data_IF_923434122035
#
_entry.id   IF_923434122035
#
_cell.length_a   1.000
_cell.length_b   1.000
_cell.length_c   1.000
_cell.angle_alpha   90.00
_cell.angle_beta   90.00
_cell.angle_gamma   90.00
#
_symmetry.space_group_name_H-M   'P 1'
#
loop_
_entity.id
_entity.type
_entity.pdbx_description
1 polymer ?
#
# COMPACT_ATOMS: atom_id res chain seq x y z
N UNK A 1 20.74 36.40 7.03
CA UNK A 1 20.20 34.63 7.41
C UNK A 1 20.41 33.97 5.85
N UNK A 2 20.09 34.40 5.02
CA UNK A 2 19.93 34.25 3.55
C UNK A 2 21.65 33.33 3.22
N UNK A 3 22.78 34.08 3.57
CA UNK A 3 23.17 33.54 3.18
C UNK A 3 23.90 32.33 4.05
N UNK A 4 23.36 31.96 4.98
CA UNK A 4 23.33 30.65 5.88
C UNK A 4 22.63 29.72 5.17
N UNK A 5 21.68 29.78 4.59
CA UNK A 5 20.59 29.04 3.87
C UNK A 5 20.85 28.58 2.45
N UNK A 6 21.57 29.30 1.72
CA UNK A 6 22.84 29.17 0.59
C UNK A 6 24.02 28.02 0.38
N UNK A 7 24.52 28.50 1.54
CA UNK A 7 25.50 27.60 2.31
C UNK A 7 25.20 25.73 2.65
N UNK A 8 24.32 26.02 3.44
CA UNK A 8 23.76 24.65 3.59
C UNK A 8 23.09 24.07 2.87
N UNK A 9 22.72 24.37 1.09
CA UNK A 9 22.06 23.78 -0.26
C UNK A 9 23.37 23.50 -0.35
N UNK A 10 24.51 24.28 -0.37
CA UNK A 10 25.82 24.35 -1.09
C UNK A 10 26.04 23.03 -0.66
N UNK A 11 26.05 22.79 0.67
CA UNK A 11 26.64 21.53 1.43
C UNK A 11 26.31 20.23 0.91
N UNK A 12 24.79 20.76 1.07
CA UNK A 12 23.97 19.40 0.99
C UNK A 12 24.30 19.04 -0.58
N UNK A 13 24.30 19.70 -1.75
CA UNK A 13 24.50 19.49 -2.77
C UNK A 13 25.53 19.01 -3.66
N UNK A 14 26.68 19.35 -2.54
CA UNK A 14 28.07 18.94 -2.56
C UNK A 14 27.78 17.18 -2.17
N UNK A 15 27.75 16.96 -0.99
CA UNK A 15 27.58 15.68 -0.38
C UNK A 15 26.67 14.80 -1.20
N UNK A 16 26.10 15.44 -1.89
CA UNK A 16 25.12 14.11 -2.80
C UNK A 16 25.39 14.53 -4.30
N UNK A 17 26.67 15.31 -4.70
CA UNK A 17 27.63 15.25 -5.77
C UNK A 17 28.76 14.69 -5.83
N UNK A 18 28.91 13.64 -4.69
CA UNK A 18 30.17 13.05 -4.97
C UNK A 18 30.20 11.54 -5.50
N UNK A 19 30.50 11.22 -7.01
CA UNK A 19 30.35 10.00 -7.43
C UNK A 19 31.07 9.15 -6.74
N UNK A 20 30.48 7.88 -6.21
CA UNK A 20 30.50 6.98 -5.52
C UNK A 20 31.60 6.16 -7.18
N UNK A 21 33.11 5.98 -7.21
CA UNK A 21 33.90 5.86 -7.80
C UNK A 21 34.11 4.06 -7.35
N UNK A 22 33.27 3.13 -8.44
CA UNK A 22 34.20 2.19 -8.87
C UNK A 22 32.88 1.36 -9.35
N UNK A 23 33.24 0.66 -10.40
CA UNK A 23 33.30 -0.77 -11.40
C UNK A 23 31.85 -0.94 -12.46
N UNK A 24 31.85 -0.34 -13.55
CA UNK A 24 31.68 -0.81 -14.88
C UNK A 24 30.05 -1.30 -14.92
N UNK A 25 29.49 -0.20 -15.75
CA UNK A 25 28.15 -0.33 -16.55
C UNK A 25 27.69 1.20 -16.57
N UNK A 26 27.54 1.49 -17.70
CA UNK A 26 27.34 2.79 -18.26
C UNK A 26 25.53 3.33 -17.83
N UNK A 27 25.61 3.73 -16.63
CA UNK A 27 24.44 4.35 -15.85
C UNK A 27 24.20 5.70 -16.35
N UNK A 28 22.84 6.15 -16.53
CA UNK A 28 22.54 7.30 -16.83
C UNK A 28 21.88 7.80 -15.83
N UNK A 29 22.92 8.92 -15.14
CA UNK A 29 22.88 9.60 -14.05
C UNK A 29 21.57 10.17 -13.63
N UNK A 30 20.41 9.33 -13.05
CA UNK A 30 19.26 9.83 -12.38
C UNK A 30 19.68 10.62 -10.80
N UNK A 31 18.70 11.39 -10.11
CA UNK A 31 18.99 11.74 -8.75
C UNK A 31 18.68 10.76 -8.35
N UNK A 32 19.50 10.68 -7.22
CA UNK A 32 19.49 9.07 -6.17
C UNK A 32 17.88 9.15 -5.93
N UNK A 33 17.25 10.49 -5.67
CA UNK A 33 16.01 10.65 -5.00
C UNK A 33 15.11 9.43 -5.92
N UNK A 34 15.13 9.36 -6.85
CA UNK A 34 14.55 8.22 -7.61
C UNK A 34 14.49 6.81 -8.13
N UNK A 35 15.97 6.29 -7.29
CA UNK A 35 16.44 5.03 -8.00
C UNK A 35 15.69 3.66 -7.90
N UNK A 36 14.20 3.98 -7.08
CA UNK A 36 13.27 2.86 -7.27
C UNK A 36 11.80 3.33 -8.91
N UNK A 37 12.61 4.16 -9.42
CA UNK A 37 12.01 3.80 -10.62
C UNK A 37 12.49 3.19 -12.16
N UNK A 38 14.33 2.64 -11.59
CA UNK A 38 15.17 2.52 -12.69
C UNK A 38 15.80 1.45 -12.31
N UNK A 39 15.92 1.31 -10.88
CA UNK A 39 16.12 -0.32 -10.21
C UNK A 39 15.43 -1.25 -9.55
N UNK A 40 15.83 -2.63 -9.41
CA UNK A 40 15.18 -3.37 -8.37
C UNK A 40 15.75 -2.54 -6.94
N UNK A 41 14.42 -2.41 -6.37
CA UNK A 41 14.48 -1.73 -4.80
C UNK A 41 13.82 -2.93 -3.94
N UNK A 42 14.61 -3.06 -2.80
CA UNK A 42 13.85 -3.76 -1.80
C UNK A 42 13.06 -2.62 -0.72
N UNK A 43 11.73 -3.26 -0.13
CA UNK A 43 11.00 -2.53 0.85
C UNK A 43 11.68 -2.78 1.94
N UNK A 44 12.40 -1.77 3.32
CA UNK A 44 12.58 -1.86 4.08
C UNK A 44 12.10 -1.69 5.30
N UNK A 45 11.12 -0.76 5.09
CA UNK A 45 9.61 -0.27 5.58
C UNK A 45 8.56 -0.09 5.04
N UNK A 46 7.66 -0.82 5.32
CA UNK A 46 6.28 -0.16 4.73
C UNK A 46 5.23 0.85 4.96
N UNK A 47 4.92 1.79 4.12
CA UNK A 47 4.05 2.83 4.25
C UNK A 47 3.72 3.28 6.15
N UNK A 48 4.37 3.76 6.16
CA UNK A 48 4.59 4.67 7.46
C UNK A 48 4.00 6.09 7.68
N UNK A 49 3.31 6.77 8.74
CA UNK A 49 2.58 8.02 8.61
C UNK A 49 3.82 8.75 8.39
N UNK A 50 3.56 9.81 7.98
CA UNK A 50 5.10 10.70 8.19
C UNK A 50 4.59 11.77 9.54
N UNK A 51 5.47 12.07 9.80
CA UNK A 51 5.32 13.58 11.14
C UNK A 51 4.84 14.37 10.63
N UNK A 52 4.04 15.07 11.43
CA UNK A 52 3.38 16.39 11.13
C UNK A 52 4.20 17.74 10.58
N UNK A 53 5.26 17.65 11.29
CA UNK A 53 6.66 18.78 11.09
C UNK A 53 7.05 18.38 9.65
N UNK A 54 7.01 17.19 9.02
CA UNK A 54 7.56 16.78 7.95
C UNK A 54 6.56 17.43 6.92
N UNK A 55 5.05 16.98 7.09
CA UNK A 55 4.31 17.79 6.50
C UNK A 55 4.15 19.11 6.27
N UNK A 56 3.81 20.28 6.90
CA UNK A 56 3.66 20.94 7.78
C UNK A 56 4.91 22.20 7.10
N UNK A 57 5.64 21.98 7.62
CA UNK A 57 6.80 22.78 7.80
C UNK A 57 8.13 22.60 6.85
N UNK A 58 8.62 21.54 6.52
CA UNK A 58 9.38 21.03 5.51
C UNK A 58 8.44 20.66 3.87
N UNK A 59 7.08 20.28 3.71
CA UNK A 59 6.83 20.11 3.22
C UNK A 59 7.47 18.93 1.86
N UNK A 60 7.86 17.86 2.81
CA UNK A 60 8.62 16.70 1.73
C UNK A 60 7.97 16.08 1.28
N UNK A 61 8.45 16.34 -0.19
CA UNK A 61 7.83 15.46 -1.46
C UNK A 61 7.41 14.46 -1.35
N UNK A 62 7.84 13.30 -0.60
CA UNK A 62 7.53 11.76 -0.48
C UNK A 62 6.10 12.06 0.40
N UNK A 63 5.88 13.04 1.35
CA UNK A 63 4.10 13.32 2.36
C UNK A 63 3.65 13.63 1.90
N UNK A 64 3.96 14.74 0.73
CA UNK A 64 2.44 15.58 0.59
C UNK A 64 1.30 15.14 -0.26
N UNK A 65 1.19 14.02 -1.06
CA UNK A 65 0.17 13.18 -1.61
C UNK A 65 -0.92 12.64 -1.06
N UNK A 66 -0.11 12.05 -0.41
CA UNK A 66 -0.50 11.15 0.85
C UNK A 66 -0.56 10.77 2.27
N UNK A 67 0.67 11.59 2.72
CA UNK A 67 1.05 11.68 4.17
C UNK A 67 1.10 10.07 4.63
N UNK A 68 1.87 9.40 4.02
CA UNK A 68 2.81 8.11 4.10
C UNK A 68 3.80 7.49 3.17
N UNK A 69 5.04 7.36 3.80
CA UNK A 69 6.32 7.02 3.26
C UNK A 69 6.63 5.56 3.17
N UNK A 70 7.16 4.96 2.49
CA UNK A 70 8.12 3.54 2.26
C UNK A 70 9.54 4.26 2.41
N UNK A 71 10.31 2.97 2.87
CA UNK A 71 11.90 3.29 2.94
C UNK A 71 12.45 1.85 1.83
N UNK A 72 13.19 2.56 0.75
CA UNK A 72 13.19 1.58 0.36
C UNK A 72 14.97 1.48 0.03
N UNK A 73 15.31 0.27 -0.31
CA UNK A 73 16.79 0.32 -0.80
C UNK A 73 17.02 -0.32 -2.13
N UNK A 74 17.57 0.94 -2.75
CA UNK A 74 17.80 0.34 -3.78
C UNK A 74 19.42 -0.66 -4.00
N UNK A 75 19.21 -1.59 -5.08
CA UNK A 75 20.29 -2.72 -4.93
C UNK A 75 21.62 -2.18 -5.47
N UNK A 76 21.23 -1.22 -6.91
CA UNK A 76 22.67 -0.89 -7.37
C UNK A 76 22.98 -0.09 -6.46
N UNK A 77 22.46 1.05 -6.15
CA UNK A 77 23.27 2.16 -5.45
C UNK A 77 23.78 2.23 -4.49
N UNK A 78 22.73 1.07 -3.64
CA UNK A 78 22.65 0.79 -2.15
C UNK A 78 22.50 1.89 -1.36
N UNK A 79 21.34 2.72 -1.98
CA UNK A 79 21.15 3.63 -1.00
C UNK A 79 19.56 3.66 -0.90
N UNK A 80 19.37 4.37 0.73
CA UNK A 80 17.69 4.42 1.04
C UNK A 80 17.30 5.36 0.79
N UNK A 81 16.06 4.94 0.15
CA UNK A 81 15.65 6.58 -0.28
C UNK A 81 13.97 6.17 0.15
N UNK A 82 13.22 7.14 0.28
CA UNK A 82 11.78 7.60 0.39
C UNK A 82 11.31 8.08 -0.36
N UNK A 83 10.22 6.65 -0.73
CA UNK A 83 8.90 7.09 -1.52
C UNK A 83 7.93 7.17 -0.90
N UNK A 84 6.48 7.56 -1.49
CA UNK A 84 5.31 8.23 -1.13
C UNK A 84 4.76 6.47 -1.09
N UNK A 85 3.79 6.63 -0.34
CA UNK A 85 2.52 4.89 -0.68
C UNK A 85 1.65 5.53 -0.19
N UNK A 86 0.64 4.57 -1.10
CA UNK A 86 -0.74 4.95 -0.77
C UNK A 86 -1.36 4.65 0.55
N UNK A 87 -2.12 5.02 1.20
CA UNK A 87 -2.76 4.89 2.76
C UNK A 87 -2.94 2.95 2.67
N UNK A 88 -2.38 2.51 3.70
CA UNK A 88 -2.32 0.71 4.39
C UNK A 88 -3.63 0.64 4.49
N UNK A 89 -4.71 2.00 4.64
CA UNK A 89 -6.13 1.30 4.57
C UNK A 89 -6.54 0.98 3.22
N UNK A 90 -6.18 1.76 2.73
CA UNK A 90 -6.40 1.96 1.06
C UNK A 90 -6.36 0.12 0.09
N UNK A 91 -4.81 0.02 0.54
CA UNK A 91 -4.25 -1.43 0.24
C UNK A 91 -5.27 -1.84 0.84
N UNK A 92 -5.70 -2.24 2.03
CA UNK A 92 -6.18 -3.38 2.62
C UNK A 92 -7.68 -3.41 2.05
N UNK A 93 -8.57 -2.09 1.82
CA UNK A 93 -9.88 -2.10 1.36
C UNK A 93 -10.41 -2.84 0.27
N UNK A 94 -9.78 -3.63 -0.97
CA UNK A 94 -10.06 -4.22 -1.74
C UNK A 94 -10.16 -5.51 -1.39
N UNK A 95 -9.02 -6.40 -0.69
CA UNK A 95 -9.05 -7.57 -0.12
C UNK A 95 -10.34 -7.74 1.28
N UNK A 96 -10.51 -6.87 1.91
CA UNK A 96 -12.29 -6.50 2.95
C UNK A 96 -12.93 -6.57 1.91
N UNK A 97 -13.44 -6.15 1.05
CA UNK A 97 -14.60 -5.42 0.35
C UNK A 97 -14.57 -7.03 -0.52
N UNK A 98 -13.54 -7.54 -0.95
CA UNK A 98 -13.57 -8.95 -1.75
C UNK A 98 -14.27 -9.89 -0.52
N UNK A 99 -13.49 -10.48 0.54
CA UNK A 99 -13.85 -11.24 1.46
C UNK A 99 -15.26 -11.08 2.01
N UNK A 100 -15.76 -9.46 1.91
CA UNK A 100 -17.23 -9.59 2.61
C UNK A 100 -18.09 -9.56 1.97
N UNK A 101 -18.20 -9.21 0.17
CA UNK A 101 -18.49 -10.30 -0.82
C UNK A 101 -18.91 -11.28 -0.79
N UNK A 102 -17.79 -12.31 -0.84
CA UNK A 102 -17.61 -13.65 -0.47
C UNK A 102 -18.38 -14.44 0.59
N UNK A 103 -18.49 -13.77 1.26
CA UNK A 103 -19.16 -13.92 3.03
C UNK A 103 -20.81 -13.92 2.13
N UNK A 104 -20.88 -12.82 2.00
CA UNK A 104 -21.84 -12.63 2.01
C UNK A 104 -23.09 -13.62 1.39
N UNK A 105 -22.75 -13.64 0.35
CA UNK A 105 -22.77 -14.59 -1.38
C UNK A 105 -23.42 -16.08 -0.31
N UNK A 106 -21.78 -16.56 0.07
CA UNK A 106 -21.96 -17.99 1.00
C UNK A 106 -23.69 -18.07 1.81
N UNK A 107 -23.51 -16.72 2.69
CA UNK A 107 -24.46 -17.12 3.69
C UNK A 107 -26.21 -16.67 2.72
N UNK A 108 -26.42 -16.11 2.31
CA UNK A 108 -27.21 -16.04 0.99
C UNK A 108 -27.83 -17.73 0.31
N UNK A 109 -26.46 -18.15 -0.25
CA UNK A 109 -26.77 -19.65 -0.96
C UNK A 109 -27.07 -20.55 0.53
N UNK A 110 -26.54 -20.95 1.52
CA UNK A 110 -27.07 -21.20 2.95
C UNK A 110 -28.15 -21.17 3.11
N UNK A 111 -28.64 -19.83 3.76
CA UNK A 111 -30.31 -19.44 3.81
C UNK A 111 -31.30 -20.29 2.57
N UNK A 112 -31.13 -19.74 1.54
CA UNK A 112 -31.58 -20.22 0.50
C UNK A 112 -31.86 -21.70 0.48
N UNK A 113 -30.60 -22.52 0.75
CA UNK A 113 -30.63 -23.90 0.42
C UNK A 113 -31.20 -24.85 2.24
N UNK A 114 -31.09 -23.59 2.52
CA UNK A 114 -32.25 -24.14 4.05
C UNK A 114 -33.36 -23.77 3.96
N UNK A 115 -33.75 -22.99 3.33
CA UNK A 115 -35.61 -22.61 3.16
C UNK A 115 -36.04 -23.72 1.96
N UNK A 116 -35.14 -24.23 0.90
CA UNK A 116 -35.63 -25.31 0.08
C UNK A 116 -35.74 -26.39 0.98
N UNK A 117 -34.69 -27.26 1.58
CA UNK A 117 -34.69 -27.96 2.86
C UNK A 117 -36.07 -28.02 3.43
N UNK A 118 -36.35 -26.64 4.56
CA UNK A 118 -37.71 -26.53 5.21
C UNK A 118 -38.16 -27.08 4.00
N UNK A 119 -38.83 -26.34 2.65
CA UNK A 119 -39.86 -26.21 2.12
C UNK A 119 -40.29 -28.05 1.65
N UNK A 120 -39.46 -28.51 1.38
CA UNK A 120 -39.35 -29.79 0.80
C UNK A 120 -40.04 -30.86 1.87
N UNK A 121 -39.64 -31.24 3.56
CA UNK A 121 -39.81 -31.13 4.17
C UNK A 121 -41.18 -31.06 4.42
N UNK A 122 -41.92 -29.58 4.94
CA UNK A 122 -42.79 -29.19 4.87
C UNK A 122 -43.74 -29.89 4.58
N UNK A 123 -43.63 -30.02 2.70
CA UNK A 123 -44.67 -30.75 1.41
C UNK A 123 -44.14 -32.20 2.45
N UNK A 124 -43.41 -32.83 2.64
CA UNK A 124 -43.48 -34.33 3.05
C UNK A 124 -44.59 -34.38 3.99
N UNK A 125 -44.66 -33.43 5.26
CA UNK A 125 -45.17 -33.94 6.13
C UNK A 125 -46.59 -33.63 6.35
N UNK A 126 -46.75 -32.55 5.02
CA UNK A 126 -48.31 -32.35 4.66
C UNK A 126 -49.01 -33.57 3.91
N UNK A 127 -48.13 -34.26 3.17
CA UNK A 127 -48.62 -35.68 2.62
C UNK A 127 -48.50 -36.42 3.51
N UNK A 128 -48.33 -36.45 4.36
CA UNK A 128 -48.44 -37.51 5.77
C UNK A 128 -49.88 -37.25 6.32
N UNK A 129 -50.02 -36.07 6.98
CA UNK A 129 -51.24 -35.83 7.58
C UNK A 129 -52.62 -35.87 6.74
N UNK A 130 -53.06 -37.11 7.74
CA UNK A 130 -54.69 -37.37 7.04
C UNK A 130 -55.75 -36.40 7.48
N UNK A 131 -55.84 -36.18 6.12
CA UNK A 131 -57.51 -35.49 6.35
C UNK A 131 -58.25 -35.99 6.93
N UNK A 132 -58.59 -36.05 8.70
CA UNK A 132 -59.75 -36.41 9.12
C UNK A 132 -60.35 -35.09 9.42
N UNK A 133 -61.24 -34.46 8.40
CA UNK A 133 -62.66 -33.97 7.99
C UNK A 133 -63.74 -35.04 8.99
#
# INVERSE_FOLDING_TARGET
>A
MDAEMEMKKAFYNKEHSKPAENGLGKAIEYPIEECWKHEPFQVVTQCLPCKEFEIKAIKAAHCLKTGYFDRVNCSKSSTTVLRPCPSPRESRRHEFYFFYFLNSLILILSYLSTIQRKNQLDRAVYQRLPQHF
#
